data_IF_718230889025
#
_entry.id   IF_718230889025
#
_cell.length_a   1.000
_cell.length_b   1.000
_cell.length_c   1.000
_cell.angle_alpha   90.00
_cell.angle_beta   90.00
_cell.angle_gamma   90.00
#
_symmetry.space_group_name_H-M   'P 1'
#
loop_
_entity.id
_entity.type
_entity.pdbx_description
1 polymer ?
#
# COMPACT_ATOMS: atom_id res chain seq x y z
N UNK A 1 33.63 -0.55 -5.75
CA UNK A 1 32.28 -0.18 -6.29
C UNK A 1 31.61 -0.66 -5.27
N UNK A 2 31.04 0.28 -4.22
CA UNK A 2 30.47 -0.74 -3.21
C UNK A 2 29.15 -0.34 -3.33
N UNK A 3 28.42 -1.14 -3.48
CA UNK A 3 27.10 -2.01 -3.74
C UNK A 3 26.31 -1.43 -2.81
N UNK A 4 25.34 -0.42 -3.16
CA UNK A 4 24.23 0.99 -2.42
C UNK A 4 23.51 -0.58 -1.44
N UNK A 5 23.87 -0.20 -0.26
CA UNK A 5 22.78 -0.95 1.10
C UNK A 5 21.66 -0.80 0.53
N UNK A 6 20.87 -1.76 -0.11
CA UNK A 6 19.01 -1.90 -0.07
C UNK A 6 18.99 -1.83 1.30
N UNK A 7 18.16 -0.37 1.62
CA UNK A 7 17.29 -0.33 2.41
C UNK A 7 16.80 -1.40 2.95
N UNK A 8 17.14 -2.47 3.89
CA UNK A 8 15.82 -3.34 4.20
C UNK A 8 15.14 -3.06 4.31
N UNK A 9 13.83 -3.91 3.93
CA UNK A 9 12.37 -3.68 4.51
C UNK A 9 11.90 -4.38 5.20
N UNK A 10 11.48 -3.57 6.50
CA UNK A 10 10.73 -4.21 7.71
C UNK A 10 9.96 -5.16 7.87
N UNK A 11 9.67 -5.70 6.52
CA UNK A 11 9.40 -7.51 6.27
C UNK A 11 10.01 -7.86 4.91
N UNK A 12 10.21 -8.63 5.23
CA UNK A 12 10.58 -9.75 3.53
C UNK A 12 9.34 -9.81 3.06
N UNK A 13 9.46 -9.73 1.57
CA UNK A 13 8.84 -10.53 0.52
C UNK A 13 7.44 -11.64 0.77
N UNK A 14 8.05 -12.62 1.49
CA UNK A 14 7.42 -13.87 1.33
C UNK A 14 6.39 -14.01 2.74
N UNK A 15 7.08 -12.91 3.77
CA UNK A 15 5.15 -12.49 4.45
C UNK A 15 4.14 -11.75 4.18
N UNK A 16 5.37 -10.52 2.96
CA UNK A 16 4.13 -9.67 2.59
C UNK A 16 2.88 -11.04 1.82
N UNK A 17 3.76 -11.48 0.64
CA UNK A 17 2.78 -12.17 0.16
C UNK A 17 2.05 -13.26 0.92
N UNK A 18 2.50 -14.12 1.88
CA UNK A 18 1.78 -15.12 2.62
C UNK A 18 0.50 -13.73 3.25
N UNK A 19 0.85 -12.92 4.09
CA UNK A 19 -0.41 -12.22 4.52
C UNK A 19 -1.75 -11.53 3.38
N UNK A 20 -0.94 -11.45 2.43
CA UNK A 20 -1.42 -11.11 1.08
C UNK A 20 -2.79 -12.34 0.59
N UNK A 21 -2.01 -13.63 0.64
CA UNK A 21 -2.67 -14.58 -0.03
C UNK A 21 -3.85 -15.19 1.03
N UNK A 22 -3.53 -14.97 2.61
CA UNK A 22 -4.17 -15.19 3.56
C UNK A 22 -5.44 -14.41 3.74
N UNK A 23 -5.38 -12.90 3.26
CA UNK A 23 -6.24 -11.84 3.16
C UNK A 23 -7.41 -12.30 1.93
N UNK A 24 -6.89 -13.13 1.15
CA UNK A 24 -7.47 -13.32 0.32
C UNK A 24 -7.24 -12.62 -1.16
N UNK A 25 -6.39 -11.99 -1.50
CA UNK A 25 -6.00 -10.94 -2.36
C UNK A 25 -5.55 -11.75 -3.31
N UNK A 26 -5.97 -11.31 -4.32
CA UNK A 26 -6.00 -11.95 -5.99
C UNK A 26 -4.85 -11.33 -6.65
N UNK A 27 -5.00 -9.88 -6.73
CA UNK A 27 -4.60 -9.09 -7.85
C UNK A 27 -3.66 -7.62 -6.81
N UNK A 28 -2.40 -7.31 -7.20
CA UNK A 28 -1.96 -5.93 -6.90
C UNK A 28 -1.53 -5.27 -8.15
N UNK A 29 -2.09 -4.09 -8.08
CA UNK A 29 -1.90 -3.03 -8.87
C UNK A 29 -1.14 -1.86 -8.23
N UNK A 30 0.33 -1.38 -9.40
CA UNK A 30 1.23 -0.56 -8.40
C UNK A 30 1.83 -0.04 -9.30
N UNK A 31 2.71 1.14 -9.00
CA UNK A 31 3.35 1.82 -9.74
C UNK A 31 4.79 1.40 -8.95
N UNK A 32 6.29 0.86 -10.10
CA UNK A 32 6.88 0.26 -9.17
C UNK A 32 7.56 1.41 -8.54
N UNK A 33 8.30 1.46 -7.43
CA UNK A 33 9.21 1.79 -6.23
C UNK A 33 9.87 1.43 -5.53
N UNK A 34 10.99 1.76 -5.31
CA UNK A 34 12.29 1.61 -4.38
C UNK A 34 11.62 0.76 -3.19
N UNK A 35 10.26 0.23 -2.44
CA UNK A 35 10.20 -0.07 -1.38
C UNK A 35 9.75 -1.65 -1.55
N UNK A 36 8.19 -1.13 -2.43
CA UNK A 36 7.34 -2.33 -2.91
C UNK A 36 8.14 -2.93 -4.02
N UNK A 37 9.18 -2.85 -4.56
CA UNK A 37 9.74 -3.48 -5.49
C UNK A 37 10.64 -4.75 -4.68
N UNK A 38 10.98 -4.49 -3.73
CA UNK A 38 11.89 -5.56 -2.53
C UNK A 38 10.87 -6.82 -2.64
N UNK A 39 9.45 -6.70 -2.65
CA UNK A 39 8.70 -7.98 -2.37
C UNK A 39 8.50 -8.32 -3.44
N UNK A 40 7.95 -7.73 -4.56
CA UNK A 40 7.77 -7.86 -6.24
C UNK A 40 8.46 -9.73 -6.89
N UNK A 41 9.37 -10.22 -6.58
CA UNK A 41 9.58 -11.05 -6.70
C UNK A 41 8.99 -12.03 -5.85
N UNK A 42 8.91 -11.97 -4.40
CA UNK A 42 8.24 -13.08 -3.56
C UNK A 42 6.77 -12.72 -4.29
N UNK A 43 5.84 -11.97 -4.15
CA UNK A 43 4.64 -11.69 -4.83
C UNK A 43 4.35 -12.44 -6.07
N UNK A 44 5.14 -11.91 -7.27
CA UNK A 44 5.22 -13.29 -8.36
C UNK A 44 5.05 -14.60 -8.50
N UNK A 45 6.21 -14.92 -6.83
CA UNK A 45 6.29 -16.23 -6.81
C UNK A 45 4.69 -17.46 -6.33
N UNK A 46 4.38 -16.02 -5.53
CA UNK A 46 2.86 -16.59 -4.07
C UNK A 46 1.60 -16.72 -5.45
N UNK A 47 1.94 -16.53 -6.90
CA UNK A 47 0.08 -17.00 -7.83
C UNK A 47 -0.61 -15.31 -7.20
N UNK A 48 -0.33 -14.55 -6.86
CA UNK A 48 -0.84 -13.25 -6.78
C UNK A 48 -0.34 -12.33 -7.99
N UNK A 49 -1.16 -12.04 -9.02
CA UNK A 49 -1.11 -11.03 -9.75
C UNK A 49 -0.59 -9.81 -9.88
N UNK A 50 -0.01 -9.35 -10.42
CA UNK A 50 1.14 -8.13 -10.31
C UNK A 50 0.96 -7.67 -11.16
N UNK A 51 0.32 -6.34 -11.20
CA UNK A 51 0.06 -5.35 -12.42
C UNK A 51 1.06 -4.27 -12.45
N UNK A 52 1.46 -3.92 -13.40
CA UNK A 52 2.42 -2.64 -13.46
C UNK A 52 1.65 -1.80 -14.10
N UNK A 53 1.50 -0.27 -13.53
CA UNK A 53 0.86 0.90 -14.45
C UNK A 53 1.77 2.17 -14.30
N UNK A 54 1.85 2.68 -15.01
CA UNK A 54 2.37 4.09 -15.27
C UNK A 54 1.88 5.74 -14.09
N UNK A 55 0.96 5.10 -13.68
CA UNK A 55 0.25 6.22 -12.74
C UNK A 55 -0.20 5.52 -11.77
N UNK A 56 -0.55 6.08 -10.49
CA UNK A 56 -1.47 5.84 -9.64
C UNK A 56 -2.61 6.05 -9.78
N UNK A 57 -3.22 7.04 -9.84
CA UNK A 57 -4.65 7.19 -9.99
C UNK A 57 -5.20 6.39 -11.42
N UNK A 58 -4.83 6.18 -11.99
CA UNK A 58 -4.58 4.21 -12.84
C UNK A 58 -4.57 3.32 -12.09
N UNK A 59 -4.10 2.81 -11.35
CA UNK A 59 -4.08 2.00 -10.37
C UNK A 59 -5.17 1.86 -9.45
N UNK A 60 -5.63 2.88 -9.20
CA UNK A 60 -6.96 3.42 -8.46
C UNK A 60 -8.31 2.62 -9.45
N UNK A 61 -8.20 2.51 -10.80
CA UNK A 61 -9.27 2.53 -11.80
C UNK A 61 -9.19 1.18 -12.53
N UNK A 62 -7.93 0.90 -12.51
CA UNK A 62 -7.63 -0.90 -12.44
C UNK A 62 -8.24 -1.44 -11.97
N UNK A 63 -7.86 -1.31 -10.46
CA UNK A 63 -8.40 -1.51 -9.13
C UNK A 63 -9.43 -2.06 -9.21
N UNK A 64 -10.43 -0.85 -9.57
CA UNK A 64 -12.03 -0.88 -9.59
C UNK A 64 -12.12 -1.88 -10.54
N UNK A 65 -11.73 -2.03 -12.11
CA UNK A 65 -12.10 -2.60 -12.77
C UNK A 65 -11.76 -3.92 -12.44
N UNK A 66 -11.09 -4.66 -11.87
CA UNK A 66 -10.61 -5.80 -11.08
C UNK A 66 -11.65 -6.66 -9.96
N UNK A 67 -12.08 -5.52 -9.08
CA UNK A 67 -12.98 -5.59 -8.12
C UNK A 67 -14.54 -5.96 -8.72
N UNK A 68 -14.96 -5.26 -9.98
CA UNK A 68 -15.70 -5.22 -10.48
C UNK A 68 -16.51 -6.49 -11.13
N UNK A 69 -15.51 -6.98 -11.87
CA UNK A 69 -15.09 -8.13 -12.38
C UNK A 69 -15.12 -9.84 -11.57
N UNK A 70 -15.20 -9.19 -10.32
CA UNK A 70 -14.79 -10.02 -9.09
C UNK A 70 -13.89 -10.78 -8.73
N UNK A 71 -12.47 -10.26 -9.01
CA UNK A 71 -11.57 -10.27 -8.72
C UNK A 71 -11.24 -9.77 -6.75
N UNK A 72 -10.05 -9.97 -6.00
CA UNK A 72 -9.99 -9.25 -4.99
C UNK A 72 -8.42 -8.10 -5.51
N UNK A 73 -8.88 -7.14 -5.82
CA UNK A 73 -7.84 -6.40 -5.83
C UNK A 73 -7.02 -5.71 -5.10
N UNK A 74 -5.79 -5.45 -4.47
CA UNK A 74 -5.40 -4.39 -3.72
C UNK A 74 -3.96 -3.58 -4.78
N UNK A 75 -4.61 -2.05 -4.01
CA UNK A 75 -3.65 -1.18 -4.35
C UNK A 75 -2.46 -1.14 -3.51
N UNK A 76 -1.32 -0.93 -4.26
CA UNK A 76 0.30 -1.04 -3.68
C UNK A 76 1.31 0.47 -4.14
N UNK A 77 1.03 1.50 -3.31
CA UNK A 77 1.88 2.46 -3.98
C UNK A 77 2.80 3.25 -2.45
N UNK A 78 2.89 4.52 -2.76
CA UNK A 78 3.89 5.08 -2.33
C UNK A 78 3.36 6.19 -1.62
N UNK A 79 3.58 7.01 -0.59
CA UNK A 79 2.46 8.19 -0.11
C UNK A 79 2.64 9.08 -1.03
N UNK A 80 3.73 9.98 -2.03
CA UNK A 80 3.13 9.96 -2.96
C UNK A 80 2.75 10.06 -3.84
N UNK A 81 2.61 8.36 -3.94
CA UNK A 81 1.50 8.04 -4.93
C UNK A 81 -0.09 7.86 -4.46
N UNK A 82 -0.16 8.67 -3.26
CA UNK A 82 -1.44 8.74 -2.54
C UNK A 82 -1.89 10.31 -2.76
N UNK A 83 -0.90 11.26 -3.06
CA UNK A 83 -1.19 12.48 -3.13
C UNK A 83 -1.44 12.65 -5.09
N UNK A 84 -0.66 11.71 -5.91
CA UNK A 84 -0.96 11.76 -7.19
C UNK A 84 -2.19 11.25 -7.22
N UNK A 85 -2.80 9.99 -6.25
CA UNK A 85 -4.09 9.70 -6.80
C UNK A 85 -5.49 10.28 -6.94
N UNK A 86 -5.29 11.10 -6.12
CA UNK A 86 -6.38 12.48 -6.23
C UNK A 86 -7.80 12.17 -6.17
N UNK A 87 -8.19 12.41 -7.70
CA UNK A 87 -9.99 12.40 -7.68
C UNK A 87 -10.07 11.00 -8.24
N UNK A 88 -8.95 9.99 -8.87
CA UNK A 88 -8.92 8.54 -9.32
C UNK A 88 -9.48 8.10 -7.71
N UNK A 89 -9.13 8.00 -6.71
CA UNK A 89 -9.25 7.58 -5.69
C UNK A 89 -10.10 7.92 -4.98
N UNK A 90 -10.58 9.01 -4.77
CA UNK A 90 -12.17 9.86 -4.41
C UNK A 90 -13.32 9.00 -4.84
N UNK A 91 -13.04 8.76 -6.42
CA UNK A 91 -14.19 8.32 -7.22
C UNK A 91 -14.12 6.68 -6.96
N UNK A 92 -13.53 5.90 -7.00
CA UNK A 92 -13.47 4.87 -6.65
C UNK A 92 -13.65 4.16 -4.89
N UNK A 93 -12.91 5.35 -3.87
CA UNK A 93 -13.69 4.84 -2.43
C UNK A 93 -14.72 5.55 -1.82
N UNK A 94 -15.07 6.47 -2.75
CA UNK A 94 -15.92 7.47 -2.20
C UNK A 94 -17.37 7.46 -2.64
N UNK A 95 -17.04 7.50 -4.07
CA UNK A 95 -18.27 8.26 -4.80
C UNK A 95 -18.92 6.44 -5.36
N UNK A 96 -17.89 5.58 -5.80
CA UNK A 96 -18.40 3.94 -6.10
C UNK A 96 -18.58 3.09 -4.75
N UNK A 97 -17.87 3.49 -3.41
CA UNK A 97 -17.98 3.33 -3.12
C UNK A 97 -17.52 0.90 -2.64
N UNK A 98 -16.31 1.53 -3.61
CA UNK A 98 -15.78 -0.18 -3.28
C UNK A 98 -14.75 -0.29 -2.52
N UNK A 99 -14.92 -0.90 -1.34
CA UNK A 99 -14.25 -1.97 -0.95
C UNK A 99 -12.51 -2.54 -0.91
N UNK A 100 -11.79 -1.26 -1.60
CA UNK A 100 -10.66 -1.60 -2.35
C UNK A 100 -9.49 -1.68 -1.06
N UNK A 101 -8.91 -2.29 -0.77
CA UNK A 101 -7.50 -2.01 0.04
C UNK A 101 -6.28 -1.70 -0.56
N UNK A 102 -5.50 -1.33 0.61
CA UNK A 102 -4.18 -0.43 0.14
C UNK A 102 -3.77 -0.55 1.22
N UNK A 103 -1.61 -0.67 0.27
CA UNK A 103 -0.50 -0.70 1.21
C UNK A 103 0.28 0.42 0.62
N UNK A 104 0.00 1.06 1.56
CA UNK A 104 0.85 2.61 1.25
C UNK A 104 2.13 2.88 2.26
N UNK A 105 3.80 3.28 1.24
CA UNK A 105 4.59 3.29 1.99
C UNK A 105 4.54 4.53 2.75
N UNK A 106 5.37 4.59 3.79
CA UNK A 106 5.83 5.67 4.21
C UNK A 106 6.60 6.71 4.59
N UNK A 107 7.11 6.71 3.30
CA UNK A 107 8.85 7.34 3.02
C UNK A 107 8.90 8.63 3.92
N UNK A 108 10.52 8.12 4.52
CA UNK A 108 11.01 9.10 5.48
C UNK A 108 10.77 8.73 7.08
N UNK A 109 9.53 7.85 7.18
CA UNK A 109 8.98 7.97 8.43
C UNK A 109 9.66 7.19 9.34
N UNK A 110 10.58 6.25 9.28
CA UNK A 110 11.64 6.23 10.17
C UNK A 110 13.21 7.16 10.46
N UNK A 111 12.87 8.24 9.55
CA UNK A 111 14.33 9.07 9.39
C UNK A 111 13.43 10.71 9.81
N UNK A 112 12.27 10.69 10.30
CA UNK A 112 11.67 11.93 10.63
C UNK A 112 12.54 12.70 11.82
N UNK A 113 13.43 12.51 12.51
CA UNK A 113 14.48 13.30 13.20
C UNK A 113 15.26 14.24 12.41
N UNK A 114 15.81 13.49 11.75
CA UNK A 114 16.59 13.71 10.43
C UNK A 114 15.93 14.34 9.32
N UNK A 115 14.77 14.43 9.13
CA UNK A 115 13.95 14.66 8.00
C UNK A 115 13.04 15.77 8.13
N UNK A 116 12.63 16.65 9.60
CA UNK A 116 11.40 16.73 9.54
C UNK A 116 10.71 18.07 8.89
N UNK A 117 11.41 18.57 7.66
CA UNK A 117 10.59 19.09 6.85
C UNK A 117 9.80 18.41 5.63
N UNK A 118 10.51 16.79 5.42
CA UNK A 118 10.25 15.97 4.51
C UNK A 118 8.58 15.97 4.27
N UNK A 119 7.63 16.67 2.86
CA UNK A 119 6.71 16.74 2.59
C UNK A 119 5.53 15.47 2.81
N UNK A 120 6.16 14.69 2.54
CA UNK A 120 5.56 13.22 2.81
C UNK A 120 5.15 12.84 4.17
N UNK A 121 6.13 13.77 5.35
CA UNK A 121 5.50 13.68 6.52
C UNK A 121 4.48 14.42 6.94
N UNK A 122 4.73 15.81 6.54
CA UNK A 122 3.55 16.59 6.67
C UNK A 122 2.36 16.29 6.26
N UNK A 123 1.88 15.44 5.01
CA UNK A 123 0.71 15.59 4.69
C UNK A 123 0.19 14.21 4.48
N UNK A 124 0.87 13.02 4.35
CA UNK A 124 0.54 11.42 4.47
C UNK A 124 -0.57 11.43 4.69
N UNK A 125 -0.57 11.48 6.21
CA UNK A 125 -1.31 11.04 7.31
C UNK A 125 -2.76 12.06 7.20
N UNK A 126 -2.70 13.68 7.24
CA UNK A 126 -3.64 14.68 6.89
C UNK A 126 -4.05 14.47 5.67
N UNK A 127 -3.65 13.86 4.68
CA UNK A 127 -4.73 13.22 3.75
C UNK A 127 -5.60 12.21 3.97
N UNK A 128 -5.07 11.26 4.27
CA UNK A 128 -6.07 10.33 4.66
C UNK A 128 -7.19 10.31 5.99
N UNK A 129 -6.46 11.14 6.79
CA UNK A 129 -7.28 11.98 7.52
C UNK A 129 -8.83 12.56 6.77
N UNK A 130 -8.14 13.50 5.92
CA UNK A 130 -9.05 14.60 5.09
C UNK A 130 -10.24 13.61 4.38
N UNK A 131 -9.64 12.55 3.45
CA UNK A 131 -10.23 11.53 3.12
C UNK A 131 -10.91 10.39 3.84
N UNK A 132 -11.08 10.24 5.25
CA UNK A 132 -11.75 9.64 5.49
C UNK A 132 -11.67 8.27 5.18
N UNK A 133 -10.23 7.99 5.00
CA UNK A 133 -9.38 6.50 4.81
C UNK A 133 -9.12 5.84 6.33
N UNK A 134 -9.73 4.90 7.21
CA UNK A 134 -9.16 4.38 7.40
C UNK A 134 -7.65 3.48 7.59
N UNK A 135 -7.10 3.67 8.77
CA UNK A 135 -5.20 2.94 8.40
C UNK A 135 -5.20 2.66 9.72
N UNK A 136 -3.99 1.88 9.36
CA UNK A 136 -3.13 1.56 10.65
C UNK A 136 -1.90 1.54 10.15
N UNK A 137 -0.87 2.34 11.17
CA UNK A 137 0.61 2.63 10.89
C UNK A 137 1.50 1.47 11.13
N UNK A 138 1.99 1.15 10.21
CA UNK A 138 2.76 -0.03 11.10
C UNK A 138 4.71 0.23 10.71
N UNK A 139 5.03 0.29 12.20
CA UNK A 139 6.26 1.24 12.52
C UNK A 139 6.95 -0.20 12.83
N UNK A 140 6.84 -1.38 12.86
CA UNK A 140 7.81 -2.47 13.81
C UNK A 140 7.32 -4.03 12.78
N UNK A 141 7.96 -4.60 12.51
CA UNK A 141 8.06 -6.11 12.32
C UNK A 141 7.20 -7.08 13.05
N UNK A 142 6.33 -6.99 14.59
CA UNK A 142 5.57 -7.28 15.48
C UNK A 142 4.07 -6.87 15.46
N UNK A 143 4.09 -6.06 14.42
CA UNK A 143 2.93 -5.31 14.29
C UNK A 143 2.37 -6.05 12.76
N UNK A 144 2.86 -6.94 12.73
CA UNK A 144 2.20 -8.58 11.41
C UNK A 144 0.73 -8.93 11.38
N UNK A 145 0.98 -9.24 12.91
CA UNK A 145 -0.69 -9.45 13.41
C UNK A 145 -1.84 -8.31 13.31
N UNK A 146 -1.81 -6.54 13.78
CA UNK A 146 -2.52 -5.73 13.27
C UNK A 146 -2.53 -5.88 11.83
N UNK A 147 -1.80 -6.24 10.83
CA UNK A 147 -1.84 -5.94 9.63
C UNK A 147 -3.15 -7.05 9.16
N UNK A 148 -2.93 -8.07 9.72
CA UNK A 148 -3.75 -9.44 9.11
C UNK A 148 -4.86 -8.97 9.21
N UNK A 149 -5.21 -8.53 10.82
CA UNK A 149 -6.46 -8.26 11.51
C UNK A 149 -7.29 -7.14 10.74
N UNK A 150 -6.36 -5.81 10.14
CA UNK A 150 -6.54 -4.74 9.58
C UNK A 150 -7.51 -5.23 8.24
N UNK A 151 -6.83 -5.70 7.19
CA UNK A 151 -7.26 -6.58 6.53
C UNK A 151 -8.54 -7.40 6.06
N UNK A 152 -8.31 -8.06 7.17
CA UNK A 152 -9.72 -9.05 7.55
C UNK A 152 -11.19 -7.98 8.09
N UNK A 153 -10.95 -7.18 9.04
CA UNK A 153 -12.00 -6.07 8.99
C UNK A 153 -12.34 -5.20 7.68
N UNK A 154 -11.48 -4.68 7.27
CA UNK A 154 -11.78 -3.94 5.97
C UNK A 154 -12.79 -5.00 4.85
N UNK A 155 -12.26 -6.25 5.02
CA UNK A 155 -12.97 -7.41 4.24
C UNK A 155 -14.56 -7.35 4.66
N UNK A 156 -14.31 -7.59 6.20
CA UNK A 156 -15.68 -8.15 6.57
C UNK A 156 -16.72 -7.25 6.65
N UNK A 157 -16.27 -5.64 6.61
CA UNK A 157 -17.20 -4.41 7.08
C UNK A 157 -17.33 -4.25 5.60
N UNK A 158 -16.78 -4.63 4.33
CA UNK A 158 -16.90 -4.31 3.17
C UNK A 158 -16.17 -2.57 2.96
N UNK A 159 -15.62 -2.46 3.76
CA UNK A 159 -14.77 -0.37 3.58
C UNK A 159 -13.72 -1.24 3.32
N UNK A 160 -13.00 0.61 2.37
CA UNK A 160 -11.64 0.75 2.05
C UNK A 160 -10.54 0.79 3.20
N UNK A 161 -9.92 0.51 3.31
CA UNK A 161 -8.55 0.79 4.30
C UNK A 161 -7.08 1.03 4.27
N UNK A 162 -6.26 1.18 4.76
CA UNK A 162 -5.34 1.43 3.89
C UNK A 162 -4.24 1.19 5.09
N UNK A 163 -2.75 -0.18 4.63
CA UNK A 163 -1.65 -0.02 5.96
C UNK A 163 -0.68 0.73 5.48
N UNK A 164 -0.47 1.77 6.04
CA UNK A 164 0.81 2.99 5.77
C UNK A 164 1.75 2.00 6.44
N UNK A 165 2.90 1.44 5.91
CA UNK A 165 4.02 1.14 6.55
C UNK A 165 5.21 1.95 6.38
N UNK A 166 6.19 2.15 8.18
CA UNK A 166 7.16 3.14 7.99
C UNK A 166 8.53 2.64 6.99
N UNK A 167 9.09 3.60 6.53
CA UNK A 167 10.12 3.54 5.51
C UNK A 167 11.25 4.26 5.92
N UNK A 168 12.77 3.98 6.15
CA UNK A 168 13.70 4.76 6.10
C UNK A 168 13.97 5.20 4.53
N UNK A 169 14.21 6.69 4.51
CA UNK A 169 15.15 7.01 3.26
C UNK A 169 16.60 6.14 2.85
N UNK A 170 16.64 5.48 2.22
CA UNK A 170 17.77 4.81 1.74
C UNK A 170 18.60 6.06 1.46
#
# INVERSE_FOLDING_TARGET
MDVATQSDSMFSGERIAALLLDSGITHIVTVPDSTVGQWESAIARSGIVLLRVCREGEAWAVAAGLYLGGARPLVMIQCTGLFESGDALRNVLHDWRLPIPSIIGYRSYLNQDTLPGDTCLVFTEPILRAWQIDYRLITAPEQYDLMAAHLAACRTEARPGALLIAEGRA
#
